data_IF_293133776128
#
_entry.id   IF_293133776128
#
_cell.length_a   1.000
_cell.length_b   1.000
_cell.length_c   1.000
_cell.angle_alpha   90.00
_cell.angle_beta   90.00
_cell.angle_gamma   90.00
#
_symmetry.space_group_name_H-M   'P 1'
#
loop_
_entity.id
_entity.type
_entity.pdbx_description
1 polymer ?
#
# COMPACT_ATOMS: atom_id res chain seq x y z
N UNK A 1 1.63 16.58 16.21
CA UNK A 1 1.22 16.44 14.74
C UNK A 1 -0.37 17.11 14.28
N UNK A 2 -1.00 16.09 15.63
CA UNK A 2 -2.76 16.08 14.73
C UNK A 2 -3.31 17.45 15.18
N UNK A 3 -2.74 18.13 16.41
CA UNK A 3 -3.68 19.35 16.65
C UNK A 3 -3.09 20.49 15.78
N UNK A 4 -2.01 20.69 15.71
CA UNK A 4 -1.70 21.58 14.73
C UNK A 4 -2.29 21.69 13.68
N UNK A 5 -2.68 20.39 13.08
CA UNK A 5 -3.40 19.79 11.52
C UNK A 5 -5.17 20.67 12.22
N UNK A 6 -5.50 20.43 13.24
CA UNK A 6 -6.77 20.84 13.29
C UNK A 6 -6.54 22.57 13.59
N UNK A 7 -5.67 22.90 14.39
CA UNK A 7 -6.01 24.53 14.22
C UNK A 7 -5.55 25.69 13.23
N UNK A 8 -4.54 24.96 12.20
CA UNK A 8 -4.53 25.33 10.82
C UNK A 8 -6.19 25.59 9.98
N UNK A 9 -6.83 24.08 10.31
CA UNK A 9 -8.46 23.88 9.61
C UNK A 9 -8.96 25.00 9.77
N UNK A 10 -9.30 25.68 11.29
CA UNK A 10 -10.15 26.32 12.03
C UNK A 10 -9.59 27.48 11.93
N UNK A 11 -8.51 27.92 12.05
CA UNK A 11 -8.01 29.37 11.96
C UNK A 11 -7.59 30.15 10.44
N UNK A 12 -7.11 29.24 9.04
CA UNK A 12 -6.65 29.70 8.11
C UNK A 12 -7.58 29.35 7.03
N UNK A 13 -8.05 30.78 6.65
CA UNK A 13 -9.06 30.61 5.96
C UNK A 13 -8.29 30.36 4.22
N UNK A 14 -9.50 29.22 3.39
CA UNK A 14 -8.84 28.67 2.01
C UNK A 14 -7.92 27.37 1.95
N UNK A 15 -7.35 27.51 3.35
CA UNK A 15 -6.56 25.57 3.13
C UNK A 15 -7.33 24.52 2.46
N UNK A 16 -6.97 23.30 2.10
CA UNK A 16 -6.86 22.03 1.25
C UNK A 16 -7.84 22.54 0.34
N UNK A 17 -8.01 23.63 -0.31
CA UNK A 17 -9.04 24.58 -1.14
C UNK A 17 -8.10 23.91 -2.98
N UNK A 18 -8.82 23.77 -3.83
CA UNK A 18 -8.49 23.66 -4.98
C UNK A 18 -7.83 24.95 -5.86
N UNK A 19 -7.77 25.74 -5.10
CA UNK A 19 -7.47 27.02 -5.57
C UNK A 19 -6.36 27.58 -4.95
N UNK A 20 -5.99 27.24 -4.33
CA UNK A 20 -4.49 27.64 -3.24
C UNK A 20 -3.92 26.32 -3.74
N UNK A 21 -3.11 26.66 -4.71
CA UNK A 21 -1.99 25.30 -4.83
C UNK A 21 -0.41 25.28 -3.25
N UNK A 22 -0.71 25.91 -2.82
CA UNK A 22 0.88 26.57 -1.53
C UNK A 22 0.03 25.40 -0.51
N UNK A 23 -1.13 25.57 -0.31
CA UNK A 23 -1.87 24.82 0.86
C UNK A 23 -2.68 23.67 0.41
N UNK A 24 -2.22 22.72 -0.11
CA UNK A 24 -2.58 21.57 -0.21
C UNK A 24 -2.74 20.35 0.69
N UNK A 25 -3.73 19.67 0.93
CA UNK A 25 -3.49 18.22 1.80
C UNK A 25 -3.45 16.91 1.58
N UNK A 26 -2.48 17.25 0.75
CA UNK A 26 -2.06 15.83 0.11
C UNK A 26 -2.94 14.70 0.94
N UNK A 27 -2.02 14.60 2.19
CA UNK A 27 -2.25 13.05 2.67
C UNK A 27 -3.88 12.91 3.04
N UNK A 28 -5.15 14.26 3.23
CA UNK A 28 -6.15 13.43 3.56
C UNK A 28 -6.98 13.23 1.93
N UNK A 29 -6.20 13.74 0.95
CA UNK A 29 -6.98 13.77 -0.56
C UNK A 29 -6.26 12.52 -0.72
N UNK A 30 -5.54 11.90 -0.69
CA UNK A 30 -4.86 10.39 -0.71
C UNK A 30 -5.74 9.23 -0.11
N UNK A 31 -5.99 9.60 1.32
CA UNK A 31 -6.56 8.80 1.80
C UNK A 31 -8.38 8.70 1.79
N UNK A 32 -9.27 9.89 1.08
CA UNK A 32 -9.71 10.02 0.80
C UNK A 32 -10.21 9.01 -0.54
N UNK A 33 -9.37 9.61 -1.59
CA UNK A 33 -9.17 8.90 -2.89
C UNK A 33 -9.27 7.30 -2.69
N UNK A 34 -8.03 6.89 -1.85
CA UNK A 34 -8.12 5.26 -1.32
C UNK A 34 -9.56 4.78 -0.74
N UNK A 35 -9.97 5.20 -0.33
CA UNK A 35 -11.26 4.93 0.70
C UNK A 35 -12.15 4.89 -0.69
N UNK A 36 -12.12 5.31 -1.76
CA UNK A 36 -13.08 5.17 -2.72
C UNK A 36 -12.56 3.99 -3.56
N UNK A 37 -11.73 3.78 -3.51
CA UNK A 37 -10.77 3.04 -4.68
C UNK A 37 -11.58 1.54 -4.12
N UNK A 38 -10.59 1.41 -2.57
CA UNK A 38 -11.73 0.39 -1.68
C UNK A 38 -12.50 0.11 -1.46
N UNK A 39 -13.47 1.40 -0.95
CA UNK A 39 -15.06 0.91 -0.53
C UNK A 39 -15.78 0.68 -2.18
N UNK A 40 -16.07 1.86 -3.18
CA UNK A 40 -16.67 2.09 -4.07
C UNK A 40 -16.54 1.33 -5.51
N UNK A 41 -15.25 1.64 -5.81
CA UNK A 41 -14.19 1.14 -7.61
C UNK A 41 -14.65 0.07 -7.36
N UNK A 42 -14.48 -0.61 -6.25
CA UNK A 42 -14.38 -1.97 -6.07
C UNK A 42 -12.86 -2.39 -6.31
N UNK A 43 -12.28 -3.27 -5.21
CA UNK A 43 -10.95 -4.19 -5.40
C UNK A 43 -11.49 -5.35 -6.45
N UNK A 44 -12.54 -5.60 -6.85
CA UNK A 44 -12.87 -7.35 -6.74
C UNK A 44 -13.72 -6.89 -8.13
N UNK A 45 -13.85 -6.00 -8.90
CA UNK A 45 -13.98 -5.96 -10.04
C UNK A 45 -13.25 -6.81 -11.15
N UNK A 46 -13.23 -7.21 -11.97
CA UNK A 46 -12.37 -8.30 -12.91
C UNK A 46 -12.42 -7.29 -13.94
N UNK A 47 -11.19 -6.70 -14.40
CA UNK A 47 -10.12 -6.10 -15.31
C UNK A 47 -10.02 -4.34 -14.97
N UNK A 48 -10.58 -4.75 -13.61
CA UNK A 48 -10.34 -3.22 -13.07
C UNK A 48 -8.53 -3.15 -12.86
N UNK A 49 -7.68 -1.34 -12.70
CA UNK A 49 -6.58 -1.51 -12.82
C UNK A 49 -5.77 -1.90 -11.07
N UNK A 50 -7.00 -1.60 -10.32
CA UNK A 50 -6.61 -2.56 -8.92
C UNK A 50 -6.68 -4.15 -8.73
N UNK A 51 -6.96 -4.57 -9.27
CA UNK A 51 -7.62 -6.17 -9.41
C UNK A 51 -5.97 -6.93 -9.14
N UNK A 52 -5.26 -6.61 -9.96
CA UNK A 52 -3.89 -6.99 -9.60
C UNK A 52 -3.08 -7.35 -8.05
N UNK A 53 -3.61 -5.87 -7.38
CA UNK A 53 -3.42 -5.83 -5.63
C UNK A 53 -4.63 -6.99 -5.20
N UNK A 54 -5.37 -7.39 -5.73
CA UNK A 54 -5.97 -8.99 -4.41
C UNK A 54 -5.82 -9.38 -5.17
N UNK A 55 -5.11 -10.23 -6.58
CA UNK A 55 -3.97 -11.03 -6.61
C UNK A 55 -2.71 -11.57 -5.92
N UNK A 56 -2.37 -10.07 -5.61
CA UNK A 56 -0.69 -10.74 -4.52
C UNK A 56 -1.18 -11.02 -3.52
N UNK A 57 -2.43 -10.95 -2.31
CA UNK A 57 -2.72 -11.12 -1.93
C UNK A 57 -2.16 -12.33 -1.21
N UNK A 58 -2.80 -13.05 -2.02
CA UNK A 58 -2.49 -15.24 -1.91
C UNK A 58 -1.13 -15.43 -2.39
N UNK A 59 -0.31 -14.43 -3.43
CA UNK A 59 0.51 -14.80 -3.88
C UNK A 59 1.41 -14.24 -2.62
N UNK A 60 1.36 -13.23 -1.76
CA UNK A 60 2.15 -13.30 -0.84
C UNK A 60 2.20 -14.15 0.43
N UNK A 61 1.23 -14.93 0.44
CA UNK A 61 0.92 -15.76 1.47
C UNK A 61 1.55 -17.10 1.12
N UNK A 62 1.33 -17.79 -0.04
CA UNK A 62 1.72 -19.04 -0.76
C UNK A 62 3.87 -18.81 -0.77
N UNK A 63 4.12 -17.70 -1.13
CA UNK A 63 5.45 -17.68 -0.99
C UNK A 63 6.24 -18.15 0.07
N UNK A 64 6.09 -17.74 1.10
CA UNK A 64 6.49 -17.71 2.56
C UNK A 64 6.05 -19.43 2.94
N UNK A 65 5.12 -20.04 2.61
CA UNK A 65 4.63 -21.26 2.64
C UNK A 65 5.46 -22.43 2.00
N UNK A 66 5.46 -22.14 0.61
CA UNK A 66 6.44 -22.60 0.18
C UNK A 66 7.82 -22.65 0.21
N UNK A 67 8.66 -21.78 0.68
CA UNK A 67 9.90 -21.77 1.13
C UNK A 67 10.10 -22.57 2.59
N UNK A 68 9.21 -22.51 3.43
CA UNK A 68 9.16 -23.09 4.33
C UNK A 68 9.38 -24.84 4.23
N UNK A 69 8.64 -24.68 3.27
CA UNK A 69 8.75 -26.52 2.71
C UNK A 69 9.68 -27.13 1.62
N UNK A 70 10.25 -25.73 1.08
CA UNK A 70 11.98 -26.36 0.44
C UNK A 70 12.57 -26.02 1.84
N UNK A 71 12.40 -25.69 2.46
CA UNK A 71 13.81 -25.20 3.87
C UNK A 71 13.84 -26.73 4.51
N UNK A 72 12.69 -27.24 4.59
CA UNK A 72 12.34 -28.66 5.16
C UNK A 72 12.92 -29.66 4.24
N UNK A 73 12.68 -29.41 2.93
CA UNK A 73 13.22 -30.37 2.31
C UNK A 73 14.63 -31.10 1.80
N UNK A 74 14.95 -30.03 2.22
CA UNK A 74 16.62 -29.49 1.51
C UNK A 74 17.25 -28.70 2.41
N UNK A 75 17.65 -29.35 3.81
CA UNK A 75 18.57 -28.74 4.70
C UNK A 75 19.48 -28.19 4.46
N UNK A 76 20.37 -28.71 3.23
CA UNK A 76 21.56 -27.68 3.02
C UNK A 76 21.91 -26.59 2.14
N UNK A 77 20.60 -25.96 2.18
CA UNK A 77 20.47 -24.80 1.00
C UNK A 77 20.31 -23.86 1.71
N UNK A 78 21.12 -23.49 2.50
CA UNK A 78 21.10 -22.33 3.41
C UNK A 78 20.71 -20.82 2.81
N UNK A 79 21.17 -20.49 1.68
CA UNK A 79 20.41 -19.76 0.96
C UNK A 79 19.08 -19.55 0.85
N UNK A 80 18.59 -20.20 0.86
CA UNK A 80 16.66 -20.03 1.25
C UNK A 80 16.36 -19.18 2.70
N UNK A 81 16.94 -19.66 3.35
CA UNK A 81 16.74 -18.87 4.65
C UNK A 81 17.14 -17.60 4.70
N UNK A 82 17.92 -16.85 3.88
CA UNK A 82 17.92 -15.86 3.68
C UNK A 82 17.10 -14.43 3.02
N UNK A 83 16.47 -15.21 1.77
CA UNK A 83 15.55 -14.96 1.35
C UNK A 83 14.39 -14.39 1.93
N UNK A 84 14.40 -12.55 2.24
CA UNK A 84 13.48 -12.30 2.88
C UNK A 84 12.37 -11.80 1.93
N UNK A 85 11.55 -12.98 1.87
CA UNK A 85 10.10 -12.12 0.77
C UNK A 85 9.99 -11.19 1.56
N UNK A 86 9.29 -10.49 2.48
CA UNK A 86 8.44 -9.57 2.94
C UNK A 86 9.42 -8.14 2.08
N UNK A 87 11.22 -7.85 2.38
CA UNK A 87 11.85 -7.06 1.79
C UNK A 87 11.59 -7.36 0.45
N UNK A 88 11.79 -8.09 -0.40
CA UNK A 88 11.76 -8.32 -2.07
C UNK A 88 10.72 -7.56 -2.22
N UNK A 89 9.39 -8.13 -1.74
CA UNK A 89 8.05 -7.05 -2.30
C UNK A 89 8.08 -5.87 -1.58
N UNK A 90 8.36 -5.35 -0.64
CA UNK A 90 8.43 -3.76 -0.46
C UNK A 90 9.19 -3.35 -1.47
N UNK A 91 10.25 -3.72 -2.04
CA UNK A 91 11.16 -2.76 -2.68
C UNK A 91 10.15 -2.53 -4.58
N UNK A 92 9.42 -3.24 -4.24
CA UNK A 92 8.25 -3.12 -5.45
C UNK A 92 6.78 -2.27 -5.24
N UNK A 93 6.23 -1.86 -3.93
CA UNK A 93 5.59 -1.08 -3.24
C UNK A 93 5.81 0.54 -3.24
N UNK A 94 7.22 0.81 -4.05
CA UNK A 94 7.63 2.34 -3.69
C UNK A 94 7.45 2.94 -5.50
N UNK A 95 7.07 1.64 -6.16
CA UNK A 95 6.68 2.37 -7.37
C UNK A 95 5.69 2.93 -8.13
N UNK A 96 5.55 4.41 -7.98
CA UNK A 96 4.28 4.73 -8.83
C UNK A 96 3.01 4.12 -9.65
N UNK A 97 2.20 3.26 -9.20
CA UNK A 97 1.50 2.59 -10.20
C UNK A 97 1.23 3.62 -11.85
#
# INVERSE_FOLDING_TARGET
HYLVGIYLLYNVPNICTSKNHSWRCLHVENTYTASIIFGVAGLFKPGSRYFPILLAFPIGFILPMISWYLYKKYPSTKWLALINFPILLLSTTNLPP
#
